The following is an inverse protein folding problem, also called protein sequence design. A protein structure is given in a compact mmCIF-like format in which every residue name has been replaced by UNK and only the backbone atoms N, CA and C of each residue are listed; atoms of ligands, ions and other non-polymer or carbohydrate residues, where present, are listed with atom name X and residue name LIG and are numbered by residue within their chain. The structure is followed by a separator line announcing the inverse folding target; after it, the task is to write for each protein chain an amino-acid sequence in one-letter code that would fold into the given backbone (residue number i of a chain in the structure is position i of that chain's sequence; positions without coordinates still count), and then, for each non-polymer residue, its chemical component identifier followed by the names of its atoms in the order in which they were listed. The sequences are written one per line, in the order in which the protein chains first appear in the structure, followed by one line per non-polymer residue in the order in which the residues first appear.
data_IF_926615407797
#
_entry.id   IF_926615407797
#
_cell.length_a   1.000
_cell.length_b   1.000
_cell.length_c   1.000
_cell.angle_alpha   90.00
_cell.angle_beta   90.00
_cell.angle_gamma   90.00
#
_symmetry.space_group_name_H-M   'P 1'
#
loop_
_entity.id
_entity.type
_entity.pdbx_description
1 polymer ?
#
# COMPACT_ATOMS: atom_id res chain seq x y z
N UNK A 1 12.54 9.28 -5.84
CA UNK A 1 13.95 8.82 -5.10
C UNK A 1 14.87 8.58 -6.16
N UNK A 2 15.48 8.04 -7.11
CA UNK A 2 16.00 7.74 -7.83
C UNK A 2 16.98 8.91 -9.09
N UNK A 3 16.17 9.20 -9.45
CA UNK A 3 15.97 10.80 -10.07
C UNK A 3 16.82 11.76 -9.02
N UNK A 4 16.18 11.96 -8.27
CA UNK A 4 16.33 13.36 -7.14
C UNK A 4 18.17 13.03 -6.68
N UNK A 5 17.87 11.51 -6.07
CA UNK A 5 19.30 11.17 -5.30
C UNK A 5 20.27 11.46 -6.61
N UNK A 6 20.43 11.31 -7.95
CA UNK A 6 21.03 11.65 -9.35
C UNK A 6 21.38 12.79 -8.85
N UNK A 7 20.56 13.80 -9.15
CA UNK A 7 20.32 15.26 -9.16
C UNK A 7 21.39 16.27 -7.82
N UNK A 8 20.90 15.27 -6.79
CA UNK A 8 21.63 16.17 -5.33
C UNK A 8 22.97 15.53 -5.75
N UNK A 9 23.76 14.62 -6.54
CA UNK A 9 24.73 13.73 -6.37
C UNK A 9 25.85 14.66 -7.98
N UNK A 10 24.93 15.42 -8.44
CA UNK A 10 25.20 16.38 -9.61
C UNK A 10 25.30 15.22 -10.89
N UNK A 11 24.63 14.29 -10.98
CA UNK A 11 24.74 13.51 -12.05
C UNK A 11 23.39 13.52 -12.97
N UNK A 12 23.57 14.97 -13.35
CA UNK A 12 22.21 15.12 -14.21
C UNK A 12 21.87 14.39 -15.74
N UNK A 13 22.92 13.67 -16.08
CA UNK A 13 22.58 12.44 -17.28
C UNK A 13 21.90 11.37 -16.71
N UNK A 14 22.38 10.89 -16.00
CA UNK A 14 21.51 9.90 -14.74
C UNK A 14 20.34 9.70 -14.45
N UNK A 15 20.42 11.64 -14.09
CA UNK A 15 18.77 11.98 -13.59
C UNK A 15 18.00 11.93 -15.02
N UNK A 16 18.12 12.56 -16.24
CA UNK A 16 17.52 12.94 -17.28
C UNK A 16 16.98 11.46 -18.22
N UNK A 17 18.34 10.84 -18.19
CA UNK A 17 18.36 9.04 -18.48
C UNK A 17 17.03 8.31 -17.83
N UNK A 18 17.13 8.39 -16.40
CA UNK A 18 16.24 8.20 -15.45
C UNK A 18 14.65 8.22 -15.67
N UNK A 19 14.66 9.91 -15.78
CA UNK A 19 13.15 10.55 -16.27
C UNK A 19 12.74 10.55 -17.45
N UNK A 20 13.25 9.85 -18.40
CA UNK A 20 12.86 9.66 -19.95
C UNK A 20 12.55 8.41 -19.81
N UNK A 21 12.53 7.59 -19.01
CA UNK A 21 12.62 5.62 -18.87
C UNK A 21 11.08 5.88 -17.94
N UNK A 22 11.08 6.90 -16.83
CA UNK A 22 9.58 7.06 -16.26
C UNK A 22 8.66 7.39 -16.92
N UNK A 23 9.25 8.24 -17.98
CA UNK A 23 8.07 8.97 -18.74
C UNK A 23 7.63 7.85 -20.22
N UNK A 24 8.31 7.37 -20.68
CA UNK A 24 7.99 6.29 -21.53
C UNK A 24 7.36 5.32 -20.81
N UNK A 25 7.98 4.94 -19.73
CA UNK A 25 6.80 3.92 -18.29
C UNK A 25 5.79 3.86 -18.40
N UNK A 26 5.70 5.03 -17.91
CA UNK A 26 3.77 6.09 -17.56
C UNK A 26 2.69 5.73 -19.01
N UNK A 27 3.69 6.15 -19.88
CA UNK A 27 2.86 6.41 -21.25
C UNK A 27 2.41 4.86 -22.26
N UNK A 28 3.24 3.92 -21.57
CA UNK A 28 3.07 2.71 -21.99
C UNK A 28 2.03 1.97 -21.49
N UNK A 29 2.32 2.20 -19.36
CA UNK A 29 1.04 1.56 -18.72
C UNK A 29 -0.20 2.04 -18.63
N UNK A 30 -0.91 3.53 -19.22
CA UNK A 30 -1.41 4.10 -19.37
C UNK A 30 -2.27 3.67 -20.98
N UNK A 31 -1.17 3.64 -21.97
CA UNK A 31 -1.88 3.23 -23.40
C UNK A 31 -2.34 1.79 -23.42
N UNK A 32 -1.36 1.03 -22.63
CA UNK A 32 -1.25 -0.42 -22.63
C UNK A 32 -1.71 -1.45 -21.63
N UNK A 33 -1.31 -0.98 -20.57
CA UNK A 33 -1.88 -1.84 -19.28
C UNK A 33 -2.74 -1.25 -19.10
N UNK A 34 -3.85 -0.31 -19.36
CA UNK A 34 -5.01 -0.33 -19.06
C UNK A 34 -6.16 -1.14 -19.77
N UNK A 35 -7.46 -1.63 -18.63
CA UNK A 35 -8.35 -1.97 -19.58
C UNK A 35 -10.05 -1.95 -19.25
N UNK A 36 -9.89 -0.37 -19.07
CA UNK A 36 -10.83 0.39 -18.67
C UNK A 36 -11.47 1.03 -17.33
N UNK A 37 -10.96 -0.18 -16.11
CA UNK A 37 -12.00 -0.46 -14.68
C UNK A 37 -10.44 -0.48 -13.76
N UNK A 38 -9.66 -1.42 -14.59
CA UNK A 38 -8.53 -1.59 -14.11
C UNK A 38 -6.73 -1.82 -14.36
N UNK A 39 -5.75 -1.85 -14.13
CA UNK A 39 -4.48 -2.21 -14.79
C UNK A 39 -4.03 -3.73 -14.72
N UNK A 40 -3.62 -4.03 -16.15
CA UNK A 40 -3.64 -5.30 -16.90
C UNK A 40 -2.65 -5.90 -15.90
N UNK A 41 -2.69 -7.27 -15.28
CA UNK A 41 -1.08 -7.76 -14.78
C UNK A 41 0.05 -8.19 -15.61
N UNK A 42 -0.14 -8.45 -16.99
CA UNK A 42 0.61 -8.38 -17.95
C UNK A 42 -0.05 -8.31 -19.17
N UNK A 43 1.67 -9.04 -20.16
CA UNK A 43 1.42 -9.76 -21.54
C UNK A 43 1.73 -10.94 -21.46
N UNK A 44 1.31 -11.85 -22.15
CA UNK A 44 1.95 -13.25 -22.34
C UNK A 44 3.06 -13.13 -23.33
N UNK A 45 3.83 -14.31 -23.86
CA UNK A 45 4.83 -14.42 -25.11
C UNK A 45 4.30 -13.98 -26.42
N UNK A 46 2.44 -14.24 -26.43
CA UNK A 46 2.28 -14.07 -27.79
C UNK A 46 1.25 -12.93 -27.63
N UNK A 47 1.26 -12.40 -26.87
CA UNK A 47 0.88 -10.62 -26.78
C UNK A 47 -0.93 -10.77 -26.32
N UNK A 48 -0.96 -12.07 -25.51
CA UNK A 48 -2.42 -12.29 -24.74
C UNK A 48 -1.97 -11.66 -23.63
N UNK A 49 -3.57 -10.46 -23.43
CA UNK A 49 -3.54 -9.61 -22.08
C UNK A 49 -3.33 -11.18 -21.08
N UNK A 50 -3.19 -10.70 -19.49
CA UNK A 50 -3.22 -11.05 -18.44
C UNK A 50 -4.06 -10.07 -17.37
N UNK A 51 -4.97 -10.63 -16.38
CA UNK A 51 -5.60 -9.99 -15.53
C UNK A 51 -6.20 -8.79 -16.27
N UNK A 52 -7.02 -9.05 -17.85
CA UNK A 52 -8.02 -8.40 -18.41
C UNK A 52 -9.29 -9.25 -18.48
N UNK A 53 -10.64 -8.27 -18.28
CA UNK A 53 -11.93 -8.67 -18.54
C UNK A 53 -12.33 -9.28 -19.78
N UNK A 54 -11.13 -9.47 -20.71
CA UNK A 54 -11.38 -10.32 -21.73
C UNK A 54 -11.69 -12.20 -21.43
N UNK A 55 -10.09 -12.35 -19.88
CA UNK A 55 -9.90 -13.60 -19.99
C UNK A 55 -11.18 -14.27 -18.91
N UNK A 56 -11.71 -15.41 -19.04
CA UNK A 56 -12.55 -16.25 -18.48
C UNK A 56 -11.86 -16.14 -16.87
N UNK A 57 -10.98 -16.47 -16.67
CA UNK A 57 -10.19 -16.64 -15.21
C UNK A 57 -9.18 -15.26 -14.79
N UNK A 58 -8.47 -15.21 -13.62
CA UNK A 58 -7.76 -14.07 -13.81
C UNK A 58 -8.01 -12.80 -14.23
N UNK A 59 -8.85 -12.29 -13.92
CA UNK A 59 -9.63 -11.06 -14.69
C UNK A 59 -8.62 -9.89 -14.52
N UNK A 60 -8.14 -10.07 -13.10
CA UNK A 60 -8.00 -8.67 -12.00
C UNK A 60 -6.77 -8.90 -10.79
N UNK A 61 -5.69 -8.70 -10.83
CA UNK A 61 -4.73 -8.71 -9.99
C UNK A 61 -4.79 -7.68 -9.20
N UNK A 62 -4.17 -7.97 -7.88
CA UNK A 62 -4.40 -6.90 -6.71
C UNK A 62 -2.85 -6.25 -7.01
N UNK A 63 -1.85 -6.26 -7.42
CA UNK A 63 -0.21 -6.26 -7.29
C UNK A 63 -0.35 -4.64 -8.57
N UNK A 64 -0.45 -5.00 -9.82
CA UNK A 64 -1.27 -4.00 -10.49
C UNK A 64 -1.75 -2.67 -9.95
N UNK A 65 -3.09 -2.80 -9.01
CA UNK A 65 -3.62 -2.03 -8.86
C UNK A 65 -2.37 -1.28 -7.86
N UNK A 66 -1.98 -1.77 -6.92
CA UNK A 66 -1.21 -1.05 -5.56
C UNK A 66 -0.09 -0.64 -6.34
N UNK A 67 0.94 -1.01 -7.01
CA UNK A 67 2.01 -0.25 -7.39
C UNK A 67 1.61 0.90 -8.62
N UNK A 68 0.90 0.47 -9.20
CA UNK A 68 0.29 1.51 -10.37
C UNK A 68 -0.24 3.37 -9.61
N UNK A 69 -1.11 2.94 -8.53
CA UNK A 69 -1.66 3.74 -7.73
C UNK A 69 -0.62 4.39 -6.63
N UNK A 70 0.29 3.78 -6.26
CA UNK A 70 1.77 4.42 -5.53
C UNK A 70 2.47 5.17 -6.35
N UNK A 71 2.29 4.46 -7.71
CA UNK A 71 2.89 5.14 -8.67
C UNK A 71 2.67 6.65 -9.05
N UNK A 72 1.47 6.81 -9.09
CA UNK A 72 0.92 8.11 -9.15
C UNK A 72 0.13 7.42 -10.94
N UNK A 73 0.30 6.60 -11.39
CA UNK A 73 -0.17 6.48 -13.29
C UNK A 73 -1.75 6.76 -13.08
N UNK A 74 -2.24 7.86 -13.82
CA UNK A 74 -3.00 8.03 -13.95
C UNK A 74 -3.88 7.85 -12.77
N UNK A 75 -3.07 9.31 -12.12
CA UNK A 75 -3.97 9.85 -10.83
C UNK A 75 -5.14 11.38 -11.26
N UNK A 76 -4.78 12.00 -12.15
CA UNK A 76 -5.39 12.75 -12.89
C UNK A 76 -6.10 12.78 -13.81
N UNK A 77 -5.69 11.28 -14.59
CA UNK A 77 -7.25 10.95 -15.30
C UNK A 77 -8.54 10.09 -14.57
N UNK A 78 -8.20 10.06 -13.23
CA UNK A 78 -9.08 8.71 -12.43
C UNK A 78 -8.76 7.43 -12.30
N UNK A 79 -7.94 6.92 -13.14
CA UNK A 79 -8.07 5.64 -13.25
C UNK A 79 -7.42 4.48 -12.11
N UNK A 80 -6.40 5.22 -11.33
CA UNK A 80 -6.98 4.95 -9.66
C UNK A 80 -7.85 4.76 -9.18
N UNK A 81 -8.58 5.82 -9.18
CA UNK A 81 -9.61 5.68 -8.29
C UNK A 81 -10.67 4.34 -9.09
N UNK A 82 -10.78 4.36 -9.72
CA UNK A 82 -11.35 3.16 -10.38
C UNK A 82 -10.88 1.86 -10.29
N UNK A 83 -9.49 1.61 -10.45
CA UNK A 83 -8.76 0.51 -10.09
C UNK A 83 -9.29 -0.23 -8.72
N UNK A 84 -9.02 0.84 -7.18
CA UNK A 84 -9.07 1.07 -6.04
C UNK A 84 -10.93 0.30 -5.64
N UNK A 85 -11.52 1.01 -6.77
CA UNK A 85 -13.04 0.77 -6.52
C UNK A 85 -13.25 -0.84 -7.17
N UNK A 86 -12.13 -1.07 -7.84
CA UNK A 86 -12.17 -2.49 -9.08
C UNK A 86 -11.89 -3.81 -7.55
N UNK A 87 -10.56 -3.12 -6.82
CA UNK A 87 -10.17 -4.26 -5.56
C UNK A 87 -11.56 -4.52 -4.85
N UNK A 88 -11.79 -3.23 -4.24
CA UNK A 88 -13.24 -3.26 -3.34
C UNK A 88 -13.85 -4.07 -4.12
N UNK A 89 -14.94 -4.14 -5.29
CA UNK A 89 -15.77 -4.85 -5.46
C UNK A 89 -15.45 -6.54 -5.48
N UNK A 90 -14.12 -6.49 -6.59
CA UNK A 90 -13.91 -7.83 -6.94
C UNK A 90 -12.85 -8.65 -6.41
N UNK A 91 -11.72 -7.77 -5.14
CA UNK A 91 -10.83 -8.52 -4.74
C UNK A 91 -11.17 -8.79 -3.14
N UNK A 92 -11.73 -7.77 -2.60
CA UNK A 92 -11.91 -7.84 -1.15
C UNK A 92 -12.99 -8.20 -0.63
N UNK A 93 -12.30 -8.93 0.96
CA UNK A 93 -13.66 -10.43 1.41
C UNK A 93 -13.07 -9.67 3.08
N UNK A 94 -13.81 -10.69 4.05
CA UNK A 94 -13.82 -10.62 5.16
C UNK A 94 -12.50 -10.44 5.82
N UNK A 95 -11.45 -11.48 5.64
CA UNK A 95 -10.06 -11.40 6.04
C UNK A 95 -9.38 -11.21 5.43
N UNK A 96 -9.35 -10.09 3.82
CA UNK A 96 -8.74 -9.51 3.40
C UNK A 96 -8.69 -9.55 1.63
N UNK A 97 -7.57 -9.06 1.20
CA UNK A 97 -7.99 -8.66 -0.16
C UNK A 97 -6.90 -9.72 -1.03
N UNK A 98 -7.78 -10.45 -1.75
CA UNK A 98 -7.76 -11.64 -2.44
C UNK A 98 -6.33 -11.29 -3.92
N UNK A 99 -5.68 -12.27 -4.05
CA UNK A 99 -4.61 -11.95 -5.20
C UNK A 99 -4.93 -11.67 -6.00
N UNK A 100 -6.05 -12.32 -6.78
CA UNK A 100 -6.90 -12.27 -8.16
C UNK A 100 -8.39 -13.13 -8.35
N UNK A 101 -9.19 -12.75 -9.48
CA UNK A 101 -10.81 -13.27 -9.34
C UNK A 101 -10.42 -13.41 -10.74
N UNK A 102 -11.72 -14.38 -11.18
CA UNK A 102 -12.07 -14.82 -10.83
C UNK A 102 -10.68 -16.21 -10.26
N UNK A 103 -11.06 -17.33 -9.54
CA UNK A 103 -9.56 -17.86 -9.42
C UNK A 103 -9.25 -19.32 -10.82
N UNK A 104 -8.06 -19.65 -11.09
CA UNK A 104 -8.13 -20.62 -11.82
C UNK A 104 -8.27 -21.69 -11.50
N UNK A 105 -9.60 -22.69 -12.26
CA UNK A 105 -9.98 -23.85 -11.91
C UNK A 105 -9.24 -25.21 -12.48
N UNK A 106 -8.47 -24.65 -13.51
CA UNK A 106 -7.53 -25.77 -13.94
C UNK A 106 -6.06 -25.21 -14.58
N UNK A 107 -5.13 -25.83 -14.79
CA UNK A 107 -3.76 -25.27 -14.87
C UNK A 107 -3.56 -25.02 -16.74
N UNK A 108 -3.26 -23.46 -16.81
CA UNK A 108 -2.86 -23.04 -17.02
C UNK A 108 -1.60 -22.59 -17.97
N UNK A 109 -1.18 -23.56 -18.87
CA UNK A 109 0.72 -23.44 -19.35
C UNK A 109 1.10 -22.40 -19.59
N UNK A 110 0.34 -21.29 -19.97
CA UNK A 110 0.56 -20.60 -20.46
C UNK A 110 0.69 -19.10 -19.02
N UNK A 111 -0.19 -19.73 -17.84
CA UNK A 111 0.40 -18.81 -16.30
C UNK A 111 0.83 -19.38 -15.35
N UNK A 112 1.37 -20.89 -15.54
CA UNK A 112 2.55 -21.51 -15.33
C UNK A 112 2.13 -21.62 -13.88
N UNK A 113 3.20 -21.67 -13.21
CA UNK A 113 3.09 -21.61 -11.25
C UNK A 113 1.63 -21.16 -10.72
N UNK A 114 1.17 -20.21 -11.36
CA UNK A 114 0.20 -19.41 -10.77
C UNK A 114 -1.80 -19.82 -10.87
N UNK A 115 -1.66 -20.78 -11.86
CA UNK A 115 -2.41 -21.73 -11.71
C UNK A 115 -2.70 -22.80 -11.55
N UNK A 116 -1.67 -23.60 -10.78
CA UNK A 116 -1.48 -25.16 -10.48
C UNK A 116 -2.01 -25.08 -8.87
N UNK A 117 -2.08 -23.86 -8.04
CA UNK A 117 -2.59 -23.94 -6.77
C UNK A 117 -4.11 -24.07 -7.08
N UNK A 118 -4.92 -25.37 -5.43
CA UNK A 118 -6.07 -25.15 -6.05
C UNK A 118 -6.38 -23.30 -5.61
N UNK A 119 -8.06 -23.38 -5.65
CA UNK A 119 -8.68 -21.76 -5.96
C UNK A 119 -8.43 -21.17 -3.79
N UNK A 120 -8.58 -20.35 -4.09
CA UNK A 120 -8.55 -19.56 -2.42
C UNK A 120 -6.90 -19.98 -2.00
N UNK A 121 -5.72 -20.22 -2.11
CA UNK A 121 -4.30 -21.09 -2.05
C UNK A 121 -3.54 -19.84 -2.82
N UNK A 122 -2.55 -19.51 -2.42
CA UNK A 122 -0.89 -19.21 -2.80
C UNK A 122 -1.15 -18.14 -3.51
N UNK A 123 -0.86 -18.09 -5.00
CA UNK A 123 -1.16 -17.40 -6.32
C UNK A 123 -2.31 -17.50 -6.92
N UNK A 124 -3.48 -18.93 -6.58
CA UNK A 124 -4.62 -18.42 -7.01
C UNK A 124 -5.69 -17.98 -6.33
N UNK A 125 -5.93 -16.89 -6.18
CA UNK A 125 -7.30 -16.41 -5.42
C UNK A 125 -6.80 -16.43 -4.00
N UNK A 126 -5.65 -16.53 -3.27
CA UNK A 126 -5.24 -16.46 -1.97
C UNK A 126 -5.15 -15.23 -1.87
N UNK A 127 -5.13 -14.75 -0.08
CA UNK A 127 -4.98 -13.43 0.52
C UNK A 127 -3.15 -13.47 0.89
N UNK A 128 -2.95 -13.10 -0.34
CA UNK A 128 -1.23 -12.99 0.09
C UNK A 128 -1.34 -11.70 0.34
N UNK A 129 -0.24 -12.16 2.46
CA UNK A 129 -0.20 -10.77 3.38
C UNK A 129 0.33 -9.39 2.70
N UNK A 130 1.72 -9.85 1.82
CA UNK A 130 2.10 -9.07 1.92
C UNK A 130 1.81 -7.57 0.72
N UNK A 131 0.72 -8.12 0.63
CA UNK A 131 0.27 -7.34 -1.27
C UNK A 131 -0.62 -6.41 -0.46
N UNK A 132 -1.53 -6.83 0.57
CA UNK A 132 -2.40 -6.65 1.14
C UNK A 132 -2.02 -4.55 1.40
N UNK A 133 -1.16 -4.37 2.11
CA UNK A 133 -0.17 -3.01 2.52
C UNK A 133 -0.47 -2.19 1.50
N UNK A 134 -0.01 -3.23 0.31
CA UNK A 134 0.49 -2.11 -1.00
C UNK A 134 -1.18 -1.27 -1.60
N UNK A 135 -2.33 -2.10 -1.46
CA UNK A 135 -3.73 -1.50 -1.59
C UNK A 135 -3.79 -0.18 0.04
N UNK A 136 -3.03 -0.94 1.29
CA UNK A 136 -3.34 0.51 2.03
C UNK A 136 -2.77 1.46 1.89
N UNK A 137 -1.45 1.81 0.98
CA UNK A 137 -0.70 2.39 1.00
C UNK A 137 -1.41 3.37 -0.44
N UNK A 138 -1.79 2.86 -1.17
CA UNK A 138 -2.67 3.19 -2.32
C UNK A 138 -3.68 3.92 -2.10
N UNK A 139 -4.60 3.17 -1.25
CA UNK A 139 -5.89 4.15 -0.81
C UNK A 139 -5.40 5.46 -0.03
N UNK A 140 -4.36 5.65 0.81
CA UNK A 140 -3.51 7.14 1.10
C UNK A 140 -3.76 7.48 0.02
N UNK A 141 -2.97 7.60 -1.17
CA UNK A 141 -2.57 8.28 -1.93
C UNK A 141 -3.93 8.85 -2.30
N UNK A 142 -5.28 8.52 -2.50
CA UNK A 142 -6.50 9.03 -2.56
C UNK A 142 -7.34 10.02 -1.52
N UNK A 143 -6.41 9.49 -0.09
CA UNK A 143 -6.98 10.27 0.83
C UNK A 143 -8.13 9.52 1.68
N UNK A 144 -7.95 8.09 1.17
CA UNK A 144 -8.89 7.42 1.84
C UNK A 144 -8.73 6.51 2.97
N UNK A 145 -8.53 7.51 4.34
CA UNK A 145 -7.77 7.04 5.66
C UNK A 145 -8.32 6.01 6.17
N UNK A 146 -9.87 6.04 6.23
CA UNK A 146 -10.89 5.02 6.82
C UNK A 146 -10.44 3.29 6.21
N UNK A 147 -10.87 3.70 4.89
CA UNK A 147 -10.96 2.26 3.98
C UNK A 147 -9.00 1.64 4.35
N UNK A 148 -7.88 2.63 4.05
CA UNK A 148 -6.56 2.14 4.43
C UNK A 148 -6.72 1.48 5.26
N UNK A 149 -7.09 2.11 6.78
CA UNK A 149 -6.89 0.79 8.16
C UNK A 149 -8.11 -0.20 7.85
N UNK A 150 -8.92 -0.02 7.30
CA UNK A 150 -10.06 -1.18 7.29
C UNK A 150 -8.96 -2.56 6.04
N UNK A 151 -8.26 -2.29 5.81
CA UNK A 151 -7.48 -3.11 4.71
C UNK A 151 -6.11 -3.53 5.55
N UNK A 152 -5.64 -2.57 6.24
CA UNK A 152 -4.81 -2.90 7.60
C UNK A 152 -5.23 -3.55 8.13
N UNK A 153 -6.43 -3.90 9.20
CA UNK A 153 -6.61 -4.57 10.14
C UNK A 153 -6.71 -6.04 9.75
N UNK A 154 -7.42 -6.10 8.34
CA UNK A 154 -7.89 -7.35 8.18
C UNK A 154 -7.25 -8.62 8.12
N UNK A 155 -5.53 -8.16 8.16
CA UNK A 155 -4.39 -8.87 8.20
C UNK A 155 -3.44 -8.68 9.28
N UNK A 156 -3.12 -7.73 9.91
CA UNK A 156 -2.98 -7.10 11.35
C UNK A 156 -3.25 -8.31 12.73
N UNK A 157 -2.30 -8.85 13.07
CA UNK A 157 -2.49 -10.12 14.42
C UNK A 157 -3.20 -9.36 15.48
N UNK A 158 -3.41 -8.01 15.85
CA UNK A 158 -3.82 -7.63 16.60
C UNK A 158 -4.81 -7.80 16.53
N UNK A 159 -5.17 -7.19 15.38
CA UNK A 159 -7.13 -7.49 15.14
C UNK A 159 -8.11 -8.63 14.66
N UNK A 160 -7.28 -9.81 14.83
CA UNK A 160 -7.71 -10.97 14.18
C UNK A 160 -7.89 -12.24 15.65
N UNK A 161 -7.25 -11.51 16.77
CA UNK A 161 -7.09 -12.67 17.99
C UNK A 161 -8.58 -13.20 17.79
N UNK A 162 -9.43 -12.52 18.08
CA UNK A 162 -10.86 -13.09 17.78
C UNK A 162 -11.12 -13.90 17.57
N UNK A 163 -10.84 -14.37 16.04
CA UNK A 163 -11.11 -15.63 15.31
C UNK A 163 -9.70 -15.88 15.59
N UNK A 164 -8.76 -16.25 16.42
CA UNK A 164 -7.65 -17.32 16.03
C UNK A 164 -8.27 -18.43 15.90
N UNK A 165 -9.40 -19.08 15.96
CA UNK A 165 -9.58 -20.52 15.62
C UNK A 165 -9.80 -21.11 14.60
N UNK A 166 -10.17 -20.30 13.66
CA UNK A 166 -10.32 -19.81 12.20
C UNK A 166 -8.92 -19.35 11.59
N UNK A 167 -8.19 -18.38 12.32
CA UNK A 167 -6.72 -18.07 11.90
C UNK A 167 -5.54 -19.10 12.19
N UNK A 168 -5.49 -19.92 13.22
CA UNK A 168 -5.07 -20.51 13.77
C UNK A 168 -3.25 -20.51 13.16
N UNK A 169 -2.93 -19.27 13.59
CA UNK A 169 -1.28 -18.96 13.83
C UNK A 169 -0.89 -18.63 15.06
N UNK A 170 0.33 -19.07 15.42
CA UNK A 170 0.58 -18.29 16.65
C UNK A 170 0.31 -16.52 16.82
N UNK A 171 -0.45 -16.12 18.22
CA UNK A 171 -0.91 -14.95 18.26
C UNK A 171 0.38 -14.29 18.13
N UNK A 172 0.63 -12.28 17.68
CA UNK A 172 1.62 -11.56 16.78
C UNK A 172 1.81 -11.91 15.95
N UNK A 173 1.94 -13.41 14.83
CA UNK A 173 2.36 -13.72 13.79
C UNK A 173 1.77 -13.23 12.80
N UNK A 174 2.21 -12.34 11.41
CA UNK A 174 1.96 -12.40 10.17
C UNK A 174 2.23 -13.42 9.31
N UNK A 175 1.19 -13.93 9.01
CA UNK A 175 1.10 -15.22 8.18
C UNK A 175 1.64 -14.84 6.51
N UNK A 176 2.22 -15.33 5.54
CA UNK A 176 2.52 -15.37 4.10
C UNK A 176 1.41 -14.99 3.42
N UNK A 177 0.01 -15.88 3.98
CA UNK A 177 -1.02 -15.89 3.28
C UNK A 177 -2.57 -16.07 4.13
N UNK A 178 -3.09 -16.07 4.26
CA UNK A 178 -5.07 -16.59 4.40
C UNK A 178 -5.24 -17.14 3.21
N UNK A 179 -6.12 -17.81 3.57
CA UNK A 179 -7.08 -18.83 2.77
C UNK A 179 -8.26 -18.23 2.25
N UNK A 180 -8.59 -17.68 1.03
CA UNK A 180 -9.02 -16.80 0.30
C UNK A 180 -10.51 -17.47 0.19
N UNK A 181 -11.54 -16.35 -0.31
CA UNK A 181 -13.01 -17.12 -0.41
C UNK A 181 -13.17 -17.95 -1.13
N UNK A 182 -12.29 -18.44 -2.08
CA UNK A 182 -13.02 -19.92 -2.68
C UNK A 182 -12.20 -21.28 -2.42
N UNK A 183 -11.68 -20.79 -0.81
CA UNK A 183 -10.58 -22.39 0.11
C UNK A 183 -12.14 -22.69 0.85
N UNK A 184 -11.68 -23.95 0.75
CA UNK A 184 -12.81 -24.83 2.17
C UNK A 184 -12.29 -24.29 3.52
N UNK A 185 -11.35 -23.73 3.73
CA UNK A 185 -10.65 -23.50 5.05
C UNK A 185 -10.57 -21.44 4.79
N UNK A 186 -11.68 -20.40 4.55
CA UNK A 186 -11.44 -19.49 4.15
C UNK A 186 -11.15 -19.20 5.40
N UNK A 187 -10.42 -18.10 5.80
CA UNK A 187 -9.65 -17.31 6.84
C UNK A 187 -8.45 -18.21 7.33
N UNK A 188 -8.08 -19.35 7.36
CA UNK A 188 -6.81 -19.99 7.66
C UNK A 188 -6.06 -19.32 7.30
N UNK A 189 -4.78 -18.94 8.28
CA UNK A 189 -3.50 -18.71 8.00
C UNK A 189 -2.49 -19.45 7.22
N UNK A 190 -1.18 -19.59 6.73
CA UNK A 190 -0.62 -19.96 6.25
C UNK A 190 0.41 -19.83 6.18
N UNK A 191 1.60 -20.59 6.05
CA UNK A 191 3.29 -20.23 6.23
C UNK A 191 3.63 -19.06 7.44
N UNK A 192 2.70 -19.03 8.52
CA UNK A 192 3.73 -18.04 9.53
C UNK A 192 5.26 -17.72 9.92
N UNK A 193 5.75 -16.91 9.49
CA UNK A 193 7.05 -16.12 9.93
C UNK A 193 7.75 -16.18 8.06
N UNK A 194 7.42 -16.82 7.50
CA UNK A 194 8.24 -17.06 6.17
C UNK A 194 7.50 -16.03 4.98
N UNK A 195 7.32 -14.88 5.74
CA UNK A 195 6.69 -13.48 5.01
C UNK A 195 7.46 -12.05 4.97
N UNK A 196 7.19 -11.20 3.86
CA UNK A 196 7.37 -9.92 3.63
C UNK A 196 6.23 -8.72 4.29
N UNK A 197 5.16 -9.73 5.14
CA UNK A 197 4.11 -8.92 5.77
C UNK A 197 4.31 -7.89 6.65
N UNK A 198 5.22 -8.33 7.46
CA UNK A 198 5.11 -7.68 9.06
C UNK A 198 6.47 -6.54 8.37
N UNK A 199 7.22 -6.42 7.68
CA UNK A 199 8.13 -5.10 7.09
C UNK A 199 6.81 -4.31 6.27
N UNK A 200 6.23 -4.76 5.67
CA UNK A 200 5.13 -3.87 4.56
C UNK A 200 3.77 -3.24 5.30
N UNK A 201 3.29 -4.13 6.18
CA UNK A 201 2.55 -3.58 7.10
C UNK A 201 3.04 -2.63 8.05
N UNK A 202 4.28 -2.73 8.79
CA UNK A 202 4.99 -1.52 9.66
C UNK A 202 5.53 -0.01 8.61
N UNK A 203 5.50 -0.41 7.34
CA UNK A 203 5.72 0.85 6.34
C UNK A 203 4.65 1.28 6.08
N UNK A 204 3.32 0.56 5.45
CA UNK A 204 2.09 1.06 5.45
C UNK A 204 1.05 1.78 6.77
N UNK A 205 1.56 1.31 8.03
CA UNK A 205 0.92 2.08 9.34
C UNK A 205 1.77 2.99 9.45
N UNK A 206 3.54 3.16 9.50
CA UNK A 206 4.02 4.39 9.79
C UNK A 206 3.89 5.13 8.90
N UNK A 207 4.45 5.39 7.74
CA UNK A 207 4.41 6.21 6.71
C UNK A 207 3.39 6.14 5.84
N UNK A 208 2.03 5.77 5.87
CA UNK A 208 1.42 6.05 4.61
C UNK A 208 0.09 6.10 5.73
N UNK A 209 -0.27 5.65 6.37
CA UNK A 209 -1.46 6.19 7.11
C UNK A 209 -1.21 7.02 8.83
N UNK A 210 -0.19 6.97 9.42
CA UNK A 210 0.22 7.86 10.22
C UNK A 210 1.03 9.19 9.65
N UNK A 211 1.44 8.60 8.29
CA UNK A 211 1.75 9.49 7.44
C UNK A 211 3.45 10.29 8.29
N UNK A 212 4.22 9.52 8.45
CA UNK A 212 5.75 9.66 9.11
C UNK A 212 6.94 9.41 8.66
N UNK A 213 7.28 10.18 7.48
CA UNK A 213 7.98 9.46 6.06
C UNK A 213 9.64 10.10 6.27
N UNK A 214 10.27 9.12 6.13
CA UNK A 214 11.78 9.55 6.00
C UNK A 214 11.96 10.14 4.50
N UNK A 215 12.59 11.42 4.44
CA UNK A 215 13.13 12.04 3.29
C UNK A 215 14.78 11.93 3.49
N UNK A 216 15.01 12.70 1.85
CA UNK A 216 16.41 13.20 2.01
C UNK A 216 16.48 14.78 2.57
N UNK A 217 15.24 15.22 2.59
CA UNK A 217 15.45 17.34 3.13
C UNK A 217 15.03 16.64 4.45
N UNK A 218 14.41 15.87 5.55
CA UNK A 218 13.96 15.73 6.62
C UNK A 218 12.84 14.72 6.91
N UNK A 219 12.13 14.61 7.50
CA UNK A 219 10.68 13.85 8.02
C UNK A 219 9.52 14.63 7.79
N UNK A 220 9.28 14.05 6.72
CA UNK A 220 8.08 14.59 6.19
C UNK A 220 6.17 14.11 7.01
N UNK A 221 5.37 14.77 6.96
CA UNK A 221 4.34 14.48 7.73
C UNK A 221 3.25 14.90 6.73
N UNK A 222 2.54 13.41 6.45
CA UNK A 222 1.23 13.84 5.68
C UNK A 222 0.22 12.37 6.31
N UNK A 223 -0.63 12.75 7.24
CA UNK A 223 -1.37 12.08 7.97
C UNK A 223 -2.45 11.57 6.97
N UNK A 224 -2.80 10.10 6.70
CA UNK A 224 -3.99 9.85 6.17
C UNK A 224 -4.87 8.54 7.21
N UNK A 225 -5.93 9.37 8.10
CA UNK A 225 -6.06 8.37 9.17
C UNK A 225 -7.88 8.28 9.05
N UNK A 226 -8.27 7.29 9.72
CA UNK A 226 -9.30 7.51 9.41
C UNK A 226 -10.58 8.52 10.41
N UNK A 227 -11.48 8.86 9.77
CA UNK A 227 -12.15 10.08 10.14
C UNK A 227 -12.61 9.76 11.56
N UNK A 228 -12.85 8.97 11.87
CA UNK A 228 -13.39 8.83 13.47
C UNK A 228 -12.09 8.63 14.48
N UNK A 229 -10.79 9.19 14.02
CA UNK A 229 -9.53 9.43 15.18
C UNK A 229 -9.34 10.90 15.52
N UNK A 230 -9.86 10.95 16.45
CA UNK A 230 -9.64 12.53 17.28
C UNK A 230 -8.16 13.00 16.94
N UNK A 231 -6.66 12.10 16.73
CA UNK A 231 -5.74 12.34 17.10
C UNK A 231 -5.07 11.00 17.45
N UNK A 232 -3.36 11.32 17.33
CA UNK A 232 -2.62 10.21 18.04
C UNK A 232 -1.46 11.15 18.36
N UNK A 233 -0.43 9.77 19.01
CA UNK A 233 0.86 10.71 19.27
C UNK A 233 2.08 9.85 18.56
N UNK A 234 3.32 10.11 18.12
CA UNK A 234 4.21 9.40 17.63
C UNK A 234 5.42 9.47 18.38
N UNK A 235 6.30 8.89 19.05
CA UNK A 235 7.80 8.96 19.58
C UNK A 235 8.63 8.30 18.43
N UNK A 236 9.09 9.42 17.47
CA UNK A 236 9.50 8.96 16.47
C UNK A 236 11.44 9.01 16.53
N UNK A 237 12.44 8.09 16.61
CA UNK A 237 13.93 8.64 16.31
C UNK A 237 14.19 8.82 14.78
N UNK A 238 14.57 10.03 14.51
CA UNK A 238 15.56 10.10 13.13
C UNK A 238 16.80 10.88 12.76
N UNK A 239 17.38 10.51 12.94
CA UNK A 239 18.83 10.71 12.54
C UNK A 239 19.97 11.50 13.81
N UNK A 240 19.42 10.82 14.93
CA UNK A 240 19.69 10.73 15.90
C UNK A 240 19.14 11.92 16.94
N UNK A 241 18.30 12.28 16.55
CA UNK A 241 17.39 13.05 17.42
C UNK A 241 15.72 12.10 18.03
N UNK A 242 14.98 12.80 18.57
CA UNK A 242 13.74 12.22 19.69
C UNK A 242 12.36 12.96 18.84
N UNK A 243 11.82 13.45 18.21
CA UNK A 243 10.42 13.62 17.70
C UNK A 243 9.62 13.18 18.11
N UNK A 244 8.99 14.28 19.11
CA UNK A 244 7.25 14.00 19.91
C UNK A 244 6.34 14.42 18.80
N UNK A 245 5.42 13.70 18.15
CA UNK A 245 4.59 14.24 17.27
C UNK A 245 3.22 14.51 18.05
N UNK A 246 2.90 15.28 18.05
CA UNK A 246 1.89 15.20 18.49
C UNK A 246 0.14 15.64 17.21
N UNK A 247 -0.47 14.57 16.68
CA UNK A 247 -1.44 14.78 15.87
C UNK A 247 -2.22 14.67 16.28
N UNK A 248 -3.49 15.94 15.96
CA UNK A 248 -5.00 16.48 16.00
C UNK A 248 -5.72 16.90 15.23
N UNK A 249 -6.98 16.35 14.64
CA UNK A 249 -7.86 15.98 14.02
C UNK A 249 -8.98 16.24 14.23
N UNK A 250 -9.57 17.55 15.00
CA UNK A 250 -10.57 18.51 15.40
C UNK A 250 -11.63 18.64 14.29
N UNK A 251 -11.47 18.39 13.24
CA UNK A 251 -12.35 18.38 11.96
C UNK A 251 -12.70 17.03 11.45
N UNK A 252 -12.74 16.18 11.48
CA UNK A 252 -12.43 14.83 11.66
C UNK A 252 -12.06 14.29 9.77
N UNK A 253 -10.83 14.92 9.28
CA UNK A 253 -10.98 15.32 7.80
C UNK A 253 -10.05 13.68 7.92
N UNK A 254 -9.81 12.64 6.75
CA UNK A 254 -8.75 11.84 6.53
C UNK A 254 -8.11 12.19 5.95
N UNK A 255 -7.74 13.01 5.42
CA UNK A 255 -6.21 13.78 5.14
C UNK A 255 -5.99 15.53 4.81
N UNK A 256 -5.26 16.02 4.72
CA UNK A 256 -5.06 17.06 4.79
C UNK A 256 -4.64 17.81 5.94
N UNK A 257 -3.63 18.80 5.97
CA UNK A 257 -2.99 19.34 6.86
C UNK A 257 -3.23 21.14 7.68
N UNK A 258 -3.54 21.80 8.38
CA UNK A 258 -4.10 22.88 8.42
C UNK A 258 -2.83 23.66 9.18
N UNK A 259 -2.40 23.16 10.13
CA UNK A 259 -0.60 23.88 10.48
C UNK A 259 0.31 22.79 10.87
N UNK A 260 1.79 23.06 10.97
CA UNK A 260 2.57 22.43 11.99
C UNK A 260 3.01 23.38 12.82
N UNK A 261 3.53 22.88 14.01
CA UNK A 261 4.44 23.76 14.51
C UNK A 261 5.59 23.12 15.30
N UNK A 262 6.83 23.32 15.34
CA UNK A 262 8.14 22.77 15.71
C UNK A 262 8.35 23.79 17.36
N UNK A 263 8.85 23.06 18.56
CA UNK A 263 9.06 23.60 19.44
C UNK A 263 8.07 24.62 19.72
N UNK A 264 7.20 24.82 19.53
CA UNK A 264 5.87 26.26 19.60
C UNK A 264 6.25 27.27 18.18
N UNK A 265 7.04 26.97 17.48
CA UNK A 265 7.36 28.01 16.73
C UNK A 265 6.30 27.58 15.00
N UNK A 266 5.36 28.19 14.64
CA UNK A 266 4.67 27.41 13.13
C UNK A 266 6.00 27.21 12.06
N UNK A 267 5.72 25.87 11.24
CA UNK A 267 6.80 26.21 9.66
C UNK A 267 5.78 26.00 8.67
N UNK A 268 6.26 26.74 7.40
CA UNK A 268 5.75 26.46 6.38
C UNK A 268 5.96 25.15 5.64
N UNK A 269 4.46 24.25 4.71
CA UNK A 269 5.03 23.05 4.26
C UNK A 269 5.24 21.82 5.22
N UNK A 270 5.37 20.84 4.93
CA UNK A 270 5.10 19.54 5.59
C UNK A 270 6.24 18.87 6.31
N UNK A 271 7.34 19.07 6.21
CA UNK A 271 8.99 18.57 6.21
C UNK A 271 9.45 19.10 7.33
N UNK A 272 9.75 18.65 8.25
CA UNK A 272 10.49 18.95 9.59
C UNK A 272 12.23 18.50 9.15
N UNK A 273 12.83 19.37 9.12
CA UNK A 273 14.29 19.72 9.20
C UNK A 273 14.72 18.79 9.92
N UNK A 274 15.86 18.31 9.67
CA UNK A 274 16.30 17.24 10.59
C UNK A 274 17.20 18.06 11.93
N UNK A 275 17.28 17.52 13.25
CA UNK A 275 17.51 18.18 14.76
C UNK A 275 18.89 17.91 14.64
N UNK A 276 19.49 18.31 15.73
CA UNK A 276 20.78 17.58 16.02
C UNK A 276 20.80 16.07 16.66
N UNK A 277 21.80 15.35 16.92
CA UNK A 277 21.44 14.46 17.66
C UNK A 277 21.56 14.93 19.15
N UNK A 278 20.67 13.48 19.63
CA UNK A 278 20.49 13.96 21.28
C UNK A 278 19.54 14.97 21.87
N UNK A 279 19.33 15.42 20.36
CA UNK A 279 17.96 16.62 20.80
C UNK A 279 16.45 15.74 20.92
N UNK A 280 15.86 16.39 21.64
CA UNK A 280 14.22 16.31 21.86
C UNK A 280 13.40 17.23 20.84
N UNK A 281 12.50 17.24 19.96
CA UNK A 281 11.61 18.10 19.13
C UNK A 281 10.50 17.69 19.70
N UNK A 282 9.33 18.71 20.27
CA UNK A 282 8.07 18.81 20.11
C UNK A 282 7.44 19.13 18.77
N UNK A 283 6.69 18.28 18.17
CA UNK A 283 6.05 18.46 17.19
C UNK A 283 4.79 18.33 17.21
N UNK A 284 4.07 19.33 16.89
CA UNK A 284 2.45 19.25 16.87
C UNK A 284 1.95 19.36 15.61
N UNK A 285 0.62 18.88 15.33
CA UNK A 285 0.39 18.63 13.91
C UNK A 285 -1.24 19.02 14.53
N UNK A 286 -1.85 19.96 13.26
CA UNK A 286 -3.56 20.28 12.93
C UNK A 286 -3.68 20.14 11.85
N UNK A 287 -4.62 18.47 11.66
CA UNK A 287 -5.41 18.08 10.25
C UNK A 287 -6.87 19.10 9.87
N UNK A 288 -6.71 19.32 8.45
CA UNK A 288 -7.87 20.16 8.41
C UNK A 288 -7.64 20.43 7.18
#
# INVERSE_FOLDING_TARGET
DYVELCRRLGKDDEANRAQTYIENMVEAVKKHGWDGDWYLRAYDYFGHKVGSKENEEGQIFIESQGWCTMAGIGLEEGMVKKALDSVKERLDCEHGIVLNNPPFTRYVVEYGEISTYPAGYKENAGIFCHNNPWITCAETVLGHGTRAFEVYRKTCPAYIEDISEIHRTEPYVYSQMVAGKDAPTFGEGKNSWLTGTAAWTFVSISQAILGVQPTLEGLAIDPCIPAGWAGYTIKRRYRGAVYRITVENPHHVEKGIASIAVDGTPITGNVLPPAAPGTEVQVRVVMG
#
